data_IF_789362130221
#
_entry.id   IF_789362130221
#
_cell.length_a   1.000
_cell.length_b   1.000
_cell.length_c   1.000
_cell.angle_alpha   90.00
_cell.angle_beta   90.00
_cell.angle_gamma   90.00
#
_symmetry.space_group_name_H-M   'P 1'
#
loop_
_entity.id
_entity.type
_entity.pdbx_description
1 polymer ?
#
# COMPACT_ATOMS: atom_id res chain seq x y z
N UNK A 1 -0.49 -19.22 13.62
CA UNK A 1 -1.02 -17.61 14.29
C UNK A 1 -0.81 -16.79 13.44
N UNK A 2 -1.54 -15.55 13.54
CA UNK A 2 -1.54 -14.65 12.93
C UNK A 2 -1.17 -13.33 13.05
N UNK A 3 -0.13 -12.85 12.70
CA UNK A 3 0.76 -11.89 13.76
C UNK A 3 0.03 -10.47 13.75
N UNK A 4 -0.63 -10.35 12.67
CA UNK A 4 -1.38 -8.80 11.85
C UNK A 4 -2.61 -9.09 11.46
N UNK A 5 -3.32 -10.02 12.35
CA UNK A 5 -4.60 -10.44 11.61
C UNK A 5 -5.67 -8.98 11.95
N UNK A 6 -6.26 -8.63 10.71
CA UNK A 6 -7.05 -7.75 10.59
C UNK A 6 -6.45 -6.16 10.87
N UNK A 7 -5.04 -6.28 10.74
CA UNK A 7 -4.73 -4.85 10.33
C UNK A 7 -4.80 -4.37 8.90
N UNK A 8 -4.90 -3.26 9.17
CA UNK A 8 -4.72 -2.64 7.80
C UNK A 8 -3.69 -2.24 7.00
N UNK A 9 -3.21 -2.47 6.52
CA UNK A 9 -1.68 -2.47 5.77
C UNK A 9 -1.59 -1.72 4.69
N UNK A 10 -0.86 -0.60 4.59
CA UNK A 10 -0.94 -0.04 3.22
C UNK A 10 0.72 -0.20 2.61
N UNK A 11 1.32 -0.57 1.34
CA UNK A 11 2.02 -1.02 0.87
C UNK A 11 2.02 -0.74 -0.64
N UNK A 12 3.08 0.96 -0.65
CA UNK A 12 3.33 1.61 -1.83
C UNK A 12 4.68 0.48 -2.65
N UNK A 13 4.09 0.66 -4.19
CA UNK A 13 4.97 -0.15 -4.75
C UNK A 13 5.01 -1.30 -4.63
N UNK A 14 3.85 -1.70 -4.31
CA UNK A 14 3.33 -3.42 -4.44
C UNK A 14 3.23 -4.35 -5.04
N UNK A 15 3.43 -3.69 -6.63
CA UNK A 15 2.78 -4.92 -7.73
C UNK A 15 4.13 -5.51 -7.81
N UNK A 16 5.29 -5.80 -8.04
CA UNK A 16 6.17 -6.39 -8.08
C UNK A 16 7.42 -6.05 -6.92
N UNK A 17 8.52 -7.17 -7.15
CA UNK A 17 9.67 -6.86 -6.46
C UNK A 17 9.49 -7.44 -5.32
N UNK A 18 10.17 -6.27 -4.39
CA UNK A 18 10.10 -6.47 -2.87
C UNK A 18 8.28 -6.12 -2.18
N UNK A 19 8.17 -5.29 -2.79
CA UNK A 19 7.05 -4.59 -2.42
C UNK A 19 6.11 -5.82 -2.37
N UNK A 20 5.56 -6.47 -3.44
CA UNK A 20 5.06 -7.47 -3.59
C UNK A 20 5.18 -8.84 -3.32
N UNK A 21 6.44 -9.06 -2.54
CA UNK A 21 7.07 -9.98 -0.99
C UNK A 21 6.94 -9.72 -0.18
N UNK A 22 6.88 -8.14 0.53
CA UNK A 22 5.96 -7.58 1.41
C UNK A 22 4.58 -7.49 1.71
N UNK A 23 3.91 -7.29 0.80
CA UNK A 23 2.31 -7.26 0.61
C UNK A 23 1.83 -8.57 0.89
N UNK A 24 2.24 -9.87 0.28
CA UNK A 24 2.29 -11.00 0.50
C UNK A 24 2.79 -11.54 2.04
N UNK A 25 3.60 -11.26 2.26
CA UNK A 25 4.29 -11.57 3.49
C UNK A 25 2.85 -11.12 5.01
N UNK A 26 2.64 -9.75 4.58
CA UNK A 26 1.19 -9.27 5.23
C UNK A 26 -0.12 -9.74 5.01
N UNK A 27 -0.09 -10.32 4.11
CA UNK A 27 -1.23 -11.04 3.96
C UNK A 27 -1.40 -12.11 4.73
N UNK A 28 -0.36 -13.32 4.57
CA UNK A 28 -0.06 -14.24 5.20
C UNK A 28 -0.11 -14.42 6.95
N UNK A 29 0.10 -13.06 7.24
CA UNK A 29 -0.30 -12.55 8.59
C UNK A 29 -1.79 -12.63 8.90
N UNK A 30 -2.57 -12.41 8.09
CA UNK A 30 -3.97 -12.17 8.22
C UNK A 30 -4.36 -10.77 8.20
N UNK A 31 -3.47 -9.43 7.34
CA UNK A 31 -3.55 -8.37 7.10
C UNK A 31 -4.56 -8.44 5.84
N UNK A 32 -5.01 -7.21 6.30
CA UNK A 32 -5.70 -6.47 5.38
C UNK A 32 -5.12 -5.59 4.06
N UNK A 33 -4.53 -6.14 3.58
CA UNK A 33 -3.10 -5.06 2.67
C UNK A 33 -4.15 -4.67 1.56
N UNK A 34 -3.98 -3.20 1.07
CA UNK A 34 -4.17 -2.45 0.01
C UNK A 34 -2.70 -1.72 -0.70
N UNK A 35 -2.47 -2.30 -2.03
CA UNK A 35 -1.53 -2.00 -2.41
C UNK A 35 -1.39 -0.70 -3.32
N UNK A 36 -0.47 0.69 -3.76
CA UNK A 36 -0.94 1.00 -4.94
C UNK A 36 0.20 1.33 -5.47
N UNK A 37 0.19 0.94 -6.96
CA UNK A 37 1.77 1.30 -7.64
C UNK A 37 1.03 1.89 -9.04
N UNK A 38 1.95 2.64 -9.79
CA UNK A 38 1.56 3.12 -10.32
C UNK A 38 1.55 1.97 -11.80
N UNK A 39 1.92 0.88 -11.69
CA UNK A 39 1.88 0.05 -12.94
C UNK A 39 0.56 -0.56 -12.45
N UNK A 40 -0.14 -1.12 -13.51
CA UNK A 40 -1.13 -1.43 -13.81
C UNK A 40 -1.24 -2.75 -13.53
N UNK A 41 -2.82 -2.88 -12.93
CA UNK A 41 -2.76 -4.48 -12.16
C UNK A 41 -4.15 -4.01 -11.40
N UNK A 42 -4.56 -5.17 -10.74
CA UNK A 42 -5.56 -5.21 -9.72
C UNK A 42 -5.26 -5.00 -8.24
N UNK A 43 -4.66 -3.13 -8.69
CA UNK A 43 -4.51 -3.07 -7.05
C UNK A 43 -4.88 -1.31 -7.48
N UNK A 44 -4.71 -0.14 -6.50
CA UNK A 44 -4.93 0.63 -6.74
C UNK A 44 -4.07 1.21 -8.01
N UNK A 45 -4.44 2.19 -9.07
CA UNK A 45 -3.18 2.19 -9.65
C UNK A 45 -2.53 3.65 -9.99
N UNK A 46 -2.01 3.89 -9.40
CA UNK A 46 -1.65 5.51 -9.18
C UNK A 46 -0.29 5.90 -8.92
N UNK A 47 0.12 6.99 -9.37
CA UNK A 47 1.65 7.61 -8.48
C UNK A 47 1.47 8.23 -7.73
N UNK A 48 1.79 7.71 -6.33
CA UNK A 48 1.98 8.19 -4.96
C UNK A 48 2.74 9.91 -5.12
N UNK A 49 3.77 10.24 -6.10
CA UNK A 49 4.15 11.66 -5.89
C UNK A 49 2.85 12.61 -6.36
N UNK A 50 1.84 12.04 -6.29
CA UNK A 50 1.05 12.87 -6.71
C UNK A 50 -0.36 13.00 -5.79
N UNK A 51 -0.37 14.16 -5.18
CA UNK A 51 -0.97 14.83 -3.87
C UNK A 51 -2.52 14.13 -4.42
N UNK A 52 -3.22 14.55 -5.36
CA UNK A 52 -4.25 14.28 -5.63
C UNK A 52 -4.44 12.85 -5.95
N UNK A 53 -3.65 11.80 -6.30
CA UNK A 53 -3.76 10.26 -6.46
C UNK A 53 -3.81 9.91 -4.52
N UNK A 54 -2.60 10.17 -4.14
CA UNK A 54 -2.70 9.69 -2.76
C UNK A 54 -3.93 9.68 -1.92
N UNK A 55 -4.70 11.29 -1.96
CA UNK A 55 -5.53 11.76 -1.26
C UNK A 55 -7.15 10.52 -1.75
N UNK A 56 -6.69 10.25 -3.14
CA UNK A 56 -7.85 9.58 -3.26
C UNK A 56 -7.62 7.85 -3.11
N UNK A 57 -6.10 7.82 -2.73
CA UNK A 57 -6.45 6.62 -2.60
C UNK A 57 -6.59 6.41 -0.76
N UNK A 58 -6.17 7.20 -0.15
CA UNK A 58 -6.55 6.75 1.20
C UNK A 58 -8.05 7.09 1.82
N UNK A 59 -8.48 8.08 0.91
CA UNK A 59 -10.24 8.18 0.62
C UNK A 59 -10.86 6.92 0.84
N UNK A 60 -10.43 6.15 -0.05
CA UNK A 60 -10.81 4.84 -0.35
C UNK A 60 -10.43 4.30 0.90
N UNK A 61 -9.43 3.84 1.10
CA UNK A 61 -9.17 3.29 2.02
C UNK A 61 -10.00 3.63 3.81
N UNK A 62 -10.06 4.78 4.12
CA UNK A 62 -10.54 4.86 5.36
C UNK A 62 -12.00 5.37 5.04
N UNK A 63 -12.39 4.85 3.99
CA UNK A 63 -13.96 4.84 3.59
C UNK A 63 -14.36 3.38 3.83
N UNK A 64 -13.25 2.04 4.25
CA UNK A 64 -13.77 1.19 4.69
C UNK A 64 -13.08 0.60 5.99
N UNK A 65 -11.98 1.14 6.27
CA UNK A 65 -11.58 1.18 8.05
C UNK A 65 -11.65 2.75 8.28
N UNK A 66 -11.32 2.55 9.77
CA UNK A 66 -11.65 3.57 10.40
C UNK A 66 -10.21 4.16 10.95
N UNK A 67 -8.87 3.14 10.22
CA UNK A 67 -7.59 3.64 10.48
C UNK A 67 -6.58 2.86 9.81
N UNK A 68 -5.81 3.54 9.45
CA UNK A 68 -4.31 2.52 8.63
C UNK A 68 -3.49 1.80 10.12
N UNK A 69 -3.16 0.60 10.35
CA UNK A 69 -2.51 0.43 11.00
C UNK A 69 -0.85 0.07 10.92
N UNK A 70 -0.60 0.08 9.37
CA UNK A 70 1.16 -0.01 8.93
C UNK A 70 0.72 0.66 7.90
N UNK A 71 2.19 1.57 7.33
CA UNK A 71 2.59 1.90 6.04
C UNK A 71 3.99 1.63 5.55
N UNK A 72 3.55 1.00 4.41
CA UNK A 72 5.08 0.28 3.99
C UNK A 72 5.66 0.88 2.57
N UNK A 73 6.41 2.08 3.04
CA UNK A 73 6.81 3.12 2.10
C UNK A 73 7.55 2.41 0.80
N UNK A 74 7.47 1.53 -0.02
CA UNK A 74 8.56 1.26 -0.41
C UNK A 74 8.51 1.58 -2.26
N UNK A 75 8.02 2.43 -2.80
CA UNK A 75 7.63 3.36 -3.58
C UNK A 75 8.17 4.70 -3.51
N UNK A 76 9.28 4.68 -2.71
CA UNK A 76 9.96 5.85 -2.18
C UNK A 76 10.21 6.58 -3.55
N UNK A 77 9.64 7.61 -3.66
CA UNK A 77 9.68 8.98 -4.76
C UNK A 77 11.30 9.13 -4.57
N UNK A 78 11.85 9.06 -6.40
CA UNK A 78 13.56 8.68 -6.34
C UNK A 78 13.54 10.85 -6.16
N UNK A 79 13.85 11.39 -4.98
CA UNK A 79 14.20 12.32 -4.60
C UNK A 79 14.95 13.14 -5.54
N UNK A 80 16.01 12.56 -5.96
CA UNK A 80 16.71 12.83 -6.51
C UNK A 80 16.99 14.16 -6.56
N UNK A 81 17.03 14.72 -6.17
CA UNK A 81 17.28 15.56 -6.04
C UNK A 81 16.86 16.17 -6.11
N UNK A 82 16.70 16.19 -5.92
CA UNK A 82 16.61 16.64 -5.82
C UNK A 82 16.57 16.96 -5.93
#
# INVERSE_FOLDING_TARGET
>A
MYTFKDKVVIVTGGANGIGRCIAGEFRSQGAIVYVIDKQEGEHFVGDIARKEVLEAFAAEVLGKHDKVDVIVNNALPLMKGD
#
